data_IF_382029510190
#
_entry.id   IF_382029510190
#
_cell.length_a   1.000
_cell.length_b   1.000
_cell.length_c   1.000
_cell.angle_alpha   90.00
_cell.angle_beta   90.00
_cell.angle_gamma   90.00
#
_symmetry.space_group_name_H-M   'P 1'
#
loop_
_entity.id
_entity.type
_entity.pdbx_description
1 polymer ?
#
# COMPACT_ATOMS: atom_id res chain seq x y z
N UNK A 1 -29.71 -8.29 4.02
CA UNK A 1 -29.29 -8.67 5.37
C UNK A 1 -29.37 -9.32 6.08
N UNK A 2 -30.32 -9.94 6.58
CA UNK A 2 -30.54 -11.29 7.70
C UNK A 2 -29.40 -12.42 7.49
N UNK A 3 -29.72 -12.83 5.66
CA UNK A 3 -28.46 -14.06 5.24
C UNK A 3 -27.27 -13.53 5.45
N UNK A 4 -26.92 -11.95 5.15
CA UNK A 4 -25.34 -11.50 5.58
C UNK A 4 -25.20 -12.06 7.01
N UNK A 5 -26.18 -11.48 8.00
CA UNK A 5 -25.77 -11.56 9.28
C UNK A 5 -25.34 -12.37 9.82
N UNK A 6 -26.40 -14.14 9.04
CA UNK A 6 -26.29 -15.25 9.70
C UNK A 6 -24.84 -15.54 9.14
N UNK A 7 -24.60 -15.40 7.65
CA UNK A 7 -23.11 -15.62 7.26
C UNK A 7 -21.99 -14.67 7.73
N UNK A 8 -21.85 -13.61 8.75
CA UNK A 8 -21.00 -12.96 9.32
C UNK A 8 -21.04 -13.61 10.80
N UNK A 9 -22.16 -14.10 11.34
CA UNK A 9 -21.82 -15.18 12.82
C UNK A 9 -21.48 -16.60 12.58
N UNK A 10 -21.99 -16.77 11.39
CA UNK A 10 -20.79 -18.29 10.72
C UNK A 10 -19.36 -17.71 10.83
N UNK A 11 -18.90 -17.08 10.19
CA UNK A 11 -17.48 -16.74 9.78
C UNK A 11 -16.88 -16.66 11.03
N UNK A 12 -17.56 -15.35 11.71
CA UNK A 12 -16.70 -15.41 13.30
C UNK A 12 -16.86 -16.70 14.19
N UNK A 13 -17.48 -17.61 14.04
CA UNK A 13 -17.60 -18.69 14.55
C UNK A 13 -16.71 -19.56 14.15
N UNK A 14 -16.32 -19.93 12.72
CA UNK A 14 -15.37 -20.57 12.05
C UNK A 14 -13.88 -19.89 12.01
N UNK A 15 -13.57 -18.48 12.39
CA UNK A 15 -12.38 -18.01 12.96
C UNK A 15 -11.82 -18.33 14.03
N UNK A 16 -13.22 -18.49 14.80
CA UNK A 16 -12.74 -18.56 16.43
C UNK A 16 -12.18 -20.30 16.61
N UNK A 17 -12.83 -21.21 15.87
CA UNK A 17 -12.07 -22.35 16.09
C UNK A 17 -10.67 -22.59 15.28
N UNK A 18 -10.76 -21.38 14.32
CA UNK A 18 -9.61 -21.65 13.26
C UNK A 18 -8.26 -21.22 14.67
N UNK A 19 -9.07 -19.69 15.46
CA UNK A 19 -7.60 -19.45 16.47
C UNK A 19 -6.79 -20.65 16.85
N UNK A 20 -7.85 -21.73 17.01
CA UNK A 20 -6.99 -23.01 18.01
C UNK A 20 -5.69 -23.35 17.41
N UNK A 21 -5.74 -23.47 16.12
CA UNK A 21 -4.44 -23.71 15.28
C UNK A 21 -3.91 -22.67 14.62
N UNK A 22 -4.32 -21.85 14.69
CA UNK A 22 -3.67 -20.39 13.43
C UNK A 22 -3.31 -19.37 14.07
N UNK A 23 -2.38 -18.93 14.01
CA UNK A 23 -1.82 -17.59 14.66
C UNK A 23 -2.36 -16.12 14.37
N UNK A 24 -2.30 -16.09 12.99
CA UNK A 24 -3.28 -14.91 12.66
C UNK A 24 -4.88 -15.15 13.28
N UNK A 25 -5.62 -16.00 13.21
CA UNK A 25 -6.75 -16.20 13.67
C UNK A 25 -6.83 -15.92 15.37
N UNK A 26 -5.88 -16.29 15.57
CA UNK A 26 -5.70 -16.14 17.15
C UNK A 26 -5.58 -14.53 17.70
N UNK A 27 -4.43 -13.72 17.57
CA UNK A 27 -4.59 -12.45 16.86
C UNK A 27 -5.58 -11.67 17.05
N UNK A 28 -6.67 -12.14 16.03
CA UNK A 28 -7.57 -11.41 15.62
C UNK A 28 -8.79 -11.37 16.39
N UNK A 29 -9.34 -13.12 16.58
CA UNK A 29 -9.98 -12.89 17.95
C UNK A 29 -9.70 -12.21 19.47
N UNK A 30 -8.60 -11.91 20.13
CA UNK A 30 -7.86 -11.37 21.10
C UNK A 30 -8.15 -9.87 20.64
N UNK A 31 -7.61 -9.42 19.49
CA UNK A 31 -7.89 -7.81 19.24
C UNK A 31 -9.50 -8.00 19.50
N UNK A 32 -10.37 -8.49 18.54
CA UNK A 32 -11.83 -8.18 18.83
C UNK A 32 -12.49 -8.52 19.96
N UNK A 33 -11.90 -9.00 20.98
CA UNK A 33 -12.30 -9.20 22.59
C UNK A 33 -12.00 -7.69 23.52
N UNK A 34 -11.23 -7.28 22.80
CA UNK A 34 -10.43 -5.84 23.59
C UNK A 34 -11.20 -4.67 23.14
N UNK A 35 -11.74 -4.41 22.03
CA UNK A 35 -12.52 -3.67 21.04
C UNK A 35 -12.87 -2.68 22.27
N UNK A 36 -13.96 -3.19 22.67
CA UNK A 36 -14.98 -2.64 23.52
C UNK A 36 -14.21 -1.28 24.88
N UNK A 37 -13.70 -2.69 25.36
CA UNK A 37 -12.27 -2.03 26.46
C UNK A 37 -11.57 -0.82 26.10
N UNK A 38 -10.73 -1.65 24.95
CA UNK A 38 -10.16 -0.16 24.41
C UNK A 38 -11.07 0.98 23.96
N UNK A 39 -12.23 1.06 23.25
CA UNK A 39 -13.27 2.54 23.19
C UNK A 39 -13.54 2.98 24.56
N UNK A 40 -13.72 2.05 26.01
CA UNK A 40 -14.01 2.42 27.32
C UNK A 40 -13.48 3.15 27.85
N UNK A 41 -12.10 2.92 27.64
CA UNK A 41 -10.88 3.67 28.07
C UNK A 41 -10.40 5.02 27.47
N UNK A 42 -10.61 5.00 25.99
CA UNK A 42 -9.64 5.92 25.26
C UNK A 42 -11.18 6.70 24.80
N UNK A 43 -12.30 6.30 24.86
CA UNK A 43 -13.29 7.41 23.90
C UNK A 43 -13.63 8.85 24.84
N UNK A 44 -12.85 9.68 24.23
CA UNK A 44 -13.31 11.21 25.30
C UNK A 44 -14.96 10.93 25.01
N UNK A 45 -15.99 11.10 25.55
CA UNK A 45 -17.19 11.26 25.09
C UNK A 45 -17.85 12.74 24.80
N UNK A 46 -16.81 13.72 25.11
CA UNK A 46 -17.25 15.11 24.44
C UNK A 46 -16.69 15.64 23.48
N UNK A 47 -15.51 14.66 22.88
CA UNK A 47 -15.09 14.89 21.65
C UNK A 47 -16.07 13.76 20.57
N UNK A 48 -16.24 14.60 19.11
CA UNK A 48 -16.27 14.02 17.98
C UNK A 48 -14.90 13.11 17.24
N UNK A 49 -15.53 11.76 16.25
CA UNK A 49 -14.19 11.53 16.15
C UNK A 49 -14.81 11.44 14.52
N UNK A 50 -13.60 11.82 13.50
CA UNK A 50 -13.37 11.60 12.40
C UNK A 50 -13.24 10.01 12.30
N UNK A 51 -13.87 8.73 11.63
CA UNK A 51 -13.35 7.75 12.10
C UNK A 51 -13.56 6.83 10.19
N UNK A 52 -11.86 6.37 10.43
CA UNK A 52 -11.15 5.82 8.95
C UNK A 52 -11.35 4.00 9.45
N UNK A 53 -11.66 3.61 8.11
CA UNK A 53 -11.71 2.28 8.55
C UNK A 53 -10.47 1.91 7.31
N UNK A 54 -9.38 0.86 7.81
CA UNK A 54 -8.71 -0.01 6.75
C UNK A 54 -8.70 -1.14 6.61
N UNK A 55 -9.16 -2.21 6.26
CA UNK A 55 -8.75 -3.95 6.38
C UNK A 55 -7.50 -4.24 6.66
N UNK A 56 -6.60 -3.54 5.87
CA UNK A 56 -5.42 -4.25 6.08
C UNK A 56 -3.78 -3.16 5.60
N UNK A 57 -2.69 -3.46 5.96
CA UNK A 57 -1.64 -2.55 6.14
C UNK A 57 -2.14 -1.65 4.35
N UNK A 58 -2.00 -2.14 3.64
CA UNK A 58 -2.23 -2.43 2.11
C UNK A 58 -2.84 -1.13 2.21
N UNK A 59 -4.13 -1.15 2.96
CA UNK A 59 -5.25 -0.02 2.39
C UNK A 59 -5.19 0.66 2.97
N UNK A 60 -4.76 0.61 4.58
CA UNK A 60 -4.26 1.34 5.50
C UNK A 60 -3.23 2.81 4.57
N UNK A 61 -2.04 2.50 3.51
CA UNK A 61 -1.37 3.45 3.04
C UNK A 61 -2.13 4.09 2.15
N UNK A 62 -3.43 3.87 1.87
CA UNK A 62 -4.07 4.28 0.92
C UNK A 62 -5.06 5.66 1.71
N UNK A 63 -5.55 5.12 3.25
CA UNK A 63 -6.23 6.08 3.78
C UNK A 63 -4.93 6.87 4.38
N UNK A 64 -3.58 6.69 4.47
CA UNK A 64 -2.74 7.19 5.14
C UNK A 64 -2.35 8.69 4.75
N UNK A 65 -2.26 9.39 3.85
CA UNK A 65 -1.78 10.43 3.43
C UNK A 65 -3.21 11.89 3.86
N UNK A 66 -4.37 10.87 3.46
CA UNK A 66 -5.90 11.64 3.88
C UNK A 66 -5.65 11.91 5.53
N UNK A 67 -5.23 10.88 6.37
CA UNK A 67 -5.21 10.96 7.49
C UNK A 67 -4.31 12.13 7.89
N UNK A 68 -3.04 11.85 7.88
CA UNK A 68 -1.96 12.92 7.63
C UNK A 68 -2.20 14.39 7.63
N UNK A 69 -2.83 14.55 6.78
CA UNK A 69 -2.89 16.21 6.39
C UNK A 69 -4.37 16.94 7.16
N UNK A 70 -5.41 15.82 7.28
CA UNK A 70 -6.53 16.55 8.41
C UNK A 70 -5.33 16.17 9.42
N UNK A 71 -5.03 15.11 10.09
CA UNK A 71 -3.94 15.40 11.64
C UNK A 71 -3.28 16.95 11.27
N UNK A 72 -2.41 17.21 10.68
CA UNK A 72 -1.41 18.34 10.19
C UNK A 72 -2.20 20.03 10.19
N UNK A 73 -3.19 19.93 9.10
CA UNK A 73 -4.17 20.94 8.92
C UNK A 73 -5.08 21.03 9.65
N UNK A 74 -5.92 20.20 10.54
CA UNK A 74 -6.86 19.97 11.60
C UNK A 74 -6.69 19.52 12.79
N UNK A 75 -5.63 19.83 13.61
CA UNK A 75 -5.18 19.47 14.85
C UNK A 75 -6.54 19.31 15.76
N UNK A 76 -7.86 19.77 15.82
CA UNK A 76 -8.43 20.08 16.81
C UNK A 76 -9.34 18.84 16.30
N UNK A 77 -9.42 18.10 15.22
CA UNK A 77 -10.28 16.46 14.91
C UNK A 77 -9.41 15.17 15.42
N UNK A 78 -10.57 14.86 16.16
CA UNK A 78 -10.49 13.41 16.41
C UNK A 78 -10.24 12.46 15.81
N UNK A 79 -9.10 11.30 15.78
CA UNK A 79 -9.61 10.19 14.52
C UNK A 79 -9.44 9.03 15.50
N UNK A 80 -10.22 8.63 14.93
CA UNK A 80 -10.57 6.91 14.99
C UNK A 80 -9.85 6.49 14.13
N UNK A 81 -9.05 5.32 14.20
CA UNK A 81 -8.72 4.58 12.82
C UNK A 81 -8.67 2.65 13.46
N UNK A 82 -9.96 2.44 12.37
CA UNK A 82 -9.70 0.63 12.93
C UNK A 82 -9.31 -0.18 11.50
N UNK A 83 -9.04 -0.91 12.05
CA UNK A 83 -8.50 -2.41 10.64
C UNK A 83 -9.64 -3.84 11.57
N UNK A 84 -9.53 -4.31 10.04
CA UNK A 84 -9.84 -6.04 10.43
C UNK A 84 -8.96 -6.79 10.39
N UNK A 85 -7.74 -6.86 9.85
CA UNK A 85 -6.57 -7.87 9.59
C UNK A 85 -5.46 -7.50 11.19
N UNK A 86 -5.22 -8.13 11.62
CA UNK A 86 -3.66 -8.59 12.01
C UNK A 86 -2.67 -7.60 11.38
N UNK A 87 -2.29 -7.83 10.49
CA UNK A 87 -1.43 -6.85 9.20
C UNK A 87 -1.60 -5.49 9.56
N UNK A 88 -2.40 -5.35 9.82
CA UNK A 88 -2.84 -3.97 9.38
C UNK A 88 -2.66 -3.37 11.12
N UNK A 89 -3.35 -3.73 12.14
CA UNK A 89 -3.51 -3.72 13.54
C UNK A 89 -2.03 -3.67 14.23
N UNK A 90 -1.56 -4.73 14.08
CA UNK A 90 -0.10 -5.06 14.86
C UNK A 90 1.04 -4.27 14.17
N UNK A 91 1.50 -3.98 12.99
CA UNK A 91 2.26 -2.94 12.35
C UNK A 91 1.47 -1.33 12.74
N UNK A 92 0.44 -1.07 13.16
CA UNK A 92 0.03 0.44 13.33
C UNK A 92 -0.54 0.44 14.67
N UNK A 93 -0.96 -0.40 15.32
CA UNK A 93 -1.66 -0.14 16.87
C UNK A 93 -0.99 1.11 17.34
N UNK A 94 0.38 1.71 17.24
CA UNK A 94 0.96 2.57 18.00
C UNK A 94 1.02 3.96 16.98
N UNK A 95 0.25 4.11 15.80
CA UNK A 95 0.19 4.91 14.58
C UNK A 95 -0.02 6.55 15.65
N UNK A 96 0.52 7.32 15.55
CA UNK A 96 0.42 8.71 16.15
C UNK A 96 -0.01 9.86 15.31
N UNK A 97 -0.89 9.48 13.99
CA UNK A 97 -1.42 9.65 13.20
C UNK A 97 -3.19 10.02 13.11
N UNK A 98 -3.38 9.12 14.74
CA UNK A 98 -4.94 9.17 15.21
C UNK A 98 -4.99 8.61 16.66
N UNK A 99 -5.94 9.27 17.09
CA UNK A 99 -6.10 9.68 18.94
C UNK A 99 -6.55 7.75 19.59
N UNK A 100 -7.20 6.92 18.18
CA UNK A 100 -7.60 5.78 18.66
C UNK A 100 -7.21 4.93 17.70
N UNK A 101 -6.81 3.86 17.93
CA UNK A 101 -6.33 2.66 17.08
C UNK A 101 -6.84 1.26 17.42
N UNK A 102 -7.73 1.10 16.92
CA UNK A 102 -8.19 -0.35 17.50
C UNK A 102 -8.63 -1.57 16.06
N UNK A 103 -9.67 -2.44 16.34
CA UNK A 103 -9.68 -3.39 15.46
C UNK A 103 -11.19 -3.13 15.36
N UNK A 104 -12.01 -3.15 14.28
CA UNK A 104 -13.00 -3.35 13.78
C UNK A 104 -13.77 -4.23 14.43
N UNK A 105 -15.09 -4.59 14.78
CA UNK A 105 -15.88 -5.77 15.51
C UNK A 105 -16.22 -6.27 13.92
N UNK A 106 -16.96 -7.37 14.24
CA UNK A 106 -17.57 -8.54 13.32
C UNK A 106 -19.17 -7.89 13.47
N UNK A 107 -19.04 -7.51 11.59
CA UNK A 107 -20.45 -6.70 11.05
C UNK A 107 -21.46 -7.38 11.58
N UNK A 108 -21.85 -7.87 12.67
CA UNK A 108 -23.13 -8.12 13.17
C UNK A 108 -23.78 -6.65 13.84
N UNK A 109 -25.32 -7.31 13.79
CA UNK A 109 -26.06 -5.48 13.91
C UNK A 109 -25.76 -5.42 15.78
N UNK A 110 -25.28 -6.33 16.87
CA UNK A 110 -25.29 -6.01 18.09
C UNK A 110 -23.86 -5.20 18.18
N UNK A 111 -23.03 -5.85 17.45
CA UNK A 111 -21.42 -5.08 17.85
C UNK A 111 -21.63 -3.84 16.58
N UNK A 112 -22.29 -3.83 15.89
CA UNK A 112 -22.55 -2.62 15.05
C UNK A 112 -23.10 -1.54 16.29
N UNK A 113 -24.19 -1.68 16.81
CA UNK A 113 -24.97 -1.30 17.78
C UNK A 113 -24.35 -0.53 18.44
N UNK A 114 -23.41 -1.53 19.49
CA UNK A 114 -22.52 -1.12 20.62
C UNK A 114 -20.97 -0.20 19.76
N UNK A 115 -20.28 -0.13 18.96
CA UNK A 115 -19.65 0.40 18.58
C UNK A 115 -20.21 2.11 18.34
N UNK A 116 -20.90 1.97 17.10
CA UNK A 116 -21.74 3.21 17.12
C UNK A 116 -22.32 3.99 18.46
N UNK A 117 -22.23 3.31 19.67
CA UNK A 117 -23.06 3.53 20.40
C UNK A 117 -21.97 3.94 21.83
N UNK A 118 -20.80 3.53 21.32
CA UNK A 118 -19.40 3.79 22.38
C UNK A 118 -18.54 5.05 21.80
N UNK A 119 -19.12 5.28 20.40
CA UNK A 119 -18.42 6.66 19.86
C UNK A 119 -18.99 7.46 19.19
N UNK A 120 -19.33 8.70 19.43
CA UNK A 120 -20.32 9.41 18.32
C UNK A 120 -19.22 10.19 17.39
N UNK A 121 -19.46 9.83 16.23
CA UNK A 121 -18.79 9.75 15.09
C UNK A 121 -19.19 11.16 14.11
N UNK A 122 -19.02 11.82 13.70
CA UNK A 122 -19.25 12.75 12.64
C UNK A 122 -19.22 12.39 11.24
N UNK A 123 -17.90 12.01 10.85
CA UNK A 123 -17.90 11.71 9.39
C UNK A 123 -17.37 9.61 9.50
N UNK A 124 -17.46 9.28 8.49
CA UNK A 124 -16.76 8.13 8.00
C UNK A 124 -16.16 7.92 7.11
N UNK A 125 -14.81 6.65 6.80
CA UNK A 125 -14.10 6.80 5.66
C UNK A 125 -13.67 5.30 5.75
N UNK A 126 -14.35 4.74 4.46
CA UNK A 126 -13.86 3.08 3.78
C UNK A 126 -12.90 3.12 3.22
N UNK A 127 -11.82 2.38 3.58
CA UNK A 127 -10.98 2.39 2.43
C UNK A 127 -11.00 1.47 1.58
N UNK A 128 -10.80 1.67 0.12
CA UNK A 128 -10.86 0.38 -0.90
C UNK A 128 -11.52 -0.63 -0.90
N UNK A 129 -11.92 -1.13 -0.21
CA UNK A 129 -12.58 -2.25 -0.68
C UNK A 129 -13.59 -2.59 0.32
N UNK A 130 -14.09 -2.14 1.60
CA UNK A 130 -14.57 -1.56 2.78
C UNK A 130 -16.10 -1.73 2.97
N UNK A 131 -16.45 -2.31 2.08
CA UNK A 131 -18.22 -2.40 2.56
C UNK A 131 -18.94 -3.30 3.06
N UNK A 132 -19.12 -2.67 4.25
CA UNK A 132 -19.29 -3.30 5.19
C UNK A 132 -20.84 -3.25 5.90
N UNK A 133 -22.03 -3.95 5.30
CA UNK A 133 -23.26 -3.69 5.20
C UNK A 133 -24.32 -3.06 6.50
N UNK A 134 -24.33 -3.90 7.17
CA UNK A 134 -24.94 -3.40 8.55
C UNK A 134 -23.93 -2.52 9.42
N UNK A 135 -22.62 -1.47 9.23
CA UNK A 135 -22.10 -0.80 9.99
C UNK A 135 -22.62 0.71 8.34
N UNK A 136 -22.49 0.29 7.68
CA UNK A 136 -22.94 1.09 6.42
C UNK A 136 -24.57 1.55 6.93
N UNK A 137 -25.34 0.72 7.11
CA UNK A 137 -26.35 0.85 7.45
C UNK A 137 -26.90 1.33 8.77
N UNK A 138 -26.45 0.89 9.73
CA UNK A 138 -25.99 1.96 10.87
C UNK A 138 -26.02 3.34 11.24
N UNK A 139 -24.95 3.48 10.06
CA UNK A 139 -24.16 5.13 10.40
C UNK A 139 -25.19 5.67 9.63
N UNK A 140 -25.76 5.22 8.31
CA UNK A 140 -26.91 5.84 7.96
C UNK A 140 -28.12 6.34 8.78
N UNK A 141 -28.39 5.55 9.54
CA UNK A 141 -29.45 5.70 10.19
C UNK A 141 -29.41 6.67 11.49
N UNK A 142 -28.24 6.79 11.42
CA UNK A 142 -28.03 8.07 12.77
C UNK A 142 -27.79 9.40 12.18
N UNK A 143 -28.07 9.59 10.32
CA UNK A 143 -27.64 10.48 9.33
C UNK A 143 -26.17 10.79 9.49
N UNK A 144 -24.95 9.75 9.29
CA UNK A 144 -23.85 9.95 9.52
C UNK A 144 -23.24 10.03 8.09
N UNK A 145 -22.01 10.96 7.75
CA UNK A 145 -21.72 11.14 6.55
C UNK A 145 -21.16 9.83 6.16
N UNK A 146 -21.27 9.13 5.39
CA UNK A 146 -20.26 7.78 4.95
C UNK A 146 -19.64 8.45 3.66
N UNK A 147 -17.98 8.23 3.64
CA UNK A 147 -17.24 8.14 2.22
C UNK A 147 -16.97 7.00 2.17
N UNK A 148 -16.19 6.88 0.73
CA UNK A 148 -15.31 5.47 0.45
C UNK A 148 -14.15 6.22 -0.47
N UNK A 149 -12.84 5.90 -0.13
CA UNK A 149 -11.82 6.20 -0.31
C UNK A 149 -10.95 5.37 -1.11
N UNK A 150 -10.50 5.69 -2.29
CA UNK A 150 -9.41 5.04 -3.43
C UNK A 150 -10.65 4.14 -3.65
N UNK A 151 -11.44 3.96 -3.76
CA UNK A 151 -11.91 2.44 -4.27
C UNK A 151 -11.85 1.97 -5.52
N UNK A 152 -11.84 0.69 -6.24
CA UNK A 152 -11.69 0.38 -7.35
C UNK A 152 -12.89 -0.76 -7.32
N UNK A 153 -13.72 -0.77 -8.40
CA UNK A 153 -14.98 -2.05 -9.13
C UNK A 153 -14.16 -2.50 -10.10
N UNK A 154 -14.77 -3.86 -10.10
CA UNK A 154 -14.47 -4.92 -11.21
C UNK A 154 -16.15 -5.46 -11.53
N UNK A 155 -15.79 -5.82 -12.83
CA UNK A 155 -17.28 -6.29 -13.29
C UNK A 155 -17.89 -7.67 -12.47
N UNK A 156 -16.86 -8.96 -11.74
CA UNK A 156 -17.07 -9.35 -10.98
C UNK A 156 -17.36 -9.36 -9.92
N UNK A 157 -17.45 -8.27 -9.44
CA UNK A 157 -18.20 -7.98 -7.68
C UNK A 157 -19.50 -7.70 -7.97
N UNK A 158 -19.79 -8.77 -6.61
CA UNK A 158 -21.68 -9.03 -6.59
C UNK A 158 -22.35 -7.65 -7.16
N UNK A 159 -22.23 -6.65 -6.55
CA UNK A 159 -22.62 -5.46 -6.96
C UNK A 159 -23.98 -5.20 -8.03
N UNK A 160 -22.51 -5.89 -8.78
CA UNK A 160 -23.08 -5.07 -10.93
C UNK A 160 -23.76 -6.78 -10.90
N UNK A 161 -24.25 -7.74 -10.18
CA UNK A 161 -24.84 -9.00 -10.73
C UNK A 161 -25.95 -8.82 -10.15
N UNK A 162 -27.10 -9.55 -11.07
CA UNK A 162 -28.50 -9.52 -10.93
C UNK A 162 -29.28 -9.89 -9.77
N UNK A 163 -28.62 -11.01 -9.04
CA UNK A 163 -29.03 -11.98 -7.64
C UNK A 163 -27.95 -10.20 -6.63
N UNK A 164 -27.48 -10.00 -6.98
CA UNK A 164 -26.10 -8.85 -5.94
C UNK A 164 -26.97 -7.61 -5.21
N UNK A 165 -28.04 -7.32 -6.04
CA UNK A 165 -29.18 -6.12 -6.05
C UNK A 165 -29.10 -5.54 -4.21
N UNK A 166 -29.93 -6.87 -3.39
CA UNK A 166 -29.95 -6.17 -2.04
C UNK A 166 -28.71 -6.11 -2.01
N UNK A 167 -27.15 -6.12 -1.91
CA UNK A 167 -26.19 -5.95 -1.64
C UNK A 167 -25.49 -4.71 -1.91
N UNK A 168 -25.98 -4.85 -3.18
CA UNK A 168 -25.41 -3.00 -3.84
C UNK A 168 -26.34 -1.62 -3.15
N UNK A 169 -27.39 -1.98 -2.56
CA UNK A 169 -28.07 -1.64 -1.61
C UNK A 169 -27.35 -0.38 -0.63
N UNK A 170 -26.12 -1.55 -0.33
CA UNK A 170 -25.42 -0.45 0.96
C UNK A 170 -24.48 0.75 0.61
N UNK A 171 -24.33 0.87 -1.19
CA UNK A 171 -23.39 1.59 -1.90
C UNK A 171 -24.11 2.76 -2.01
N UNK A 172 -25.65 2.90 -1.65
CA UNK A 172 -26.56 4.08 -1.76
C UNK A 172 -26.43 4.77 -0.25
N UNK A 173 -25.62 3.95 0.98
CA UNK A 173 -25.67 4.84 1.98
C UNK A 173 -24.17 5.60 1.84
N UNK A 174 -23.70 5.31 1.07
CA UNK A 174 -22.41 6.55 0.73
C UNK A 174 -22.52 8.06 0.37
N UNK A 175 -22.46 9.37 1.21
CA UNK A 175 -22.58 10.57 0.55
C UNK A 175 -21.49 10.72 -0.61
N UNK A 176 -20.69 9.68 -0.89
CA UNK A 176 -19.32 10.07 -2.01
C UNK A 176 -18.50 9.26 -2.09
N UNK A 177 -18.51 8.72 -3.18
CA UNK A 177 -17.25 7.41 -3.16
C UNK A 177 -16.40 8.35 -4.27
N UNK A 178 -14.97 8.14 -3.78
CA UNK A 178 -13.94 8.40 -4.44
C UNK A 178 -13.23 7.17 -5.23
N UNK A 179 -13.31 7.10 -6.46
CA UNK A 179 -12.80 6.15 -7.13
C UNK A 179 -12.06 6.57 -7.48
N UNK A 180 -10.82 5.70 -8.27
CA UNK A 180 -9.74 5.28 -8.64
C UNK A 180 -9.04 5.91 -10.39
N UNK A 181 -10.58 5.48 -10.84
CA UNK A 181 -10.43 5.07 -12.47
C UNK A 181 -12.37 5.33 -13.17
N UNK A 182 -12.14 5.57 -14.12
CA UNK A 182 -13.45 5.46 -15.04
C UNK A 182 -14.28 4.20 -15.36
N UNK A 183 -13.47 3.09 -15.09
CA UNK A 183 -14.27 1.92 -15.06
C UNK A 183 -15.40 2.02 -13.94
N UNK A 184 -14.71 2.20 -12.74
CA UNK A 184 -15.31 2.07 -11.76
C UNK A 184 -16.30 2.68 -11.46
N UNK A 185 -16.62 4.20 -12.23
CA UNK A 185 -17.33 5.01 -11.77
C UNK A 185 -18.66 4.81 -13.27
N UNK A 186 -18.16 4.32 -14.17
CA UNK A 186 -19.22 3.67 -15.15
C UNK A 186 -19.56 2.41 -14.50
N UNK A 187 -19.13 1.70 -14.03
CA UNK A 187 -19.75 0.49 -13.19
C UNK A 187 -20.85 0.75 -12.14
N UNK A 188 -20.60 1.84 -11.35
CA UNK A 188 -21.51 2.38 -10.33
C UNK A 188 -22.23 3.26 -10.87
N UNK A 189 -22.54 3.95 -12.04
CA UNK A 189 -23.52 4.80 -12.50
C UNK A 189 -24.46 3.52 -13.42
N UNK A 190 -23.92 2.12 -13.70
CA UNK A 190 -24.60 1.45 -14.60
C UNK A 190 -25.79 0.56 -13.20
N UNK A 191 -25.36 0.71 -11.88
CA UNK A 191 -26.28 0.33 -10.80
C UNK A 191 -27.09 1.71 -10.33
N UNK A 192 -27.37 2.73 -10.72
CA UNK A 192 -27.47 4.43 -10.12
C UNK A 192 -27.09 4.85 -9.01
N UNK A 193 -25.66 4.26 -9.54
CA UNK A 193 -25.28 5.26 -8.42
C UNK A 193 -24.30 6.59 -9.25
N UNK A 194 -24.33 7.74 -8.86
CA UNK A 194 -24.06 9.12 -9.38
C UNK A 194 -23.36 9.82 -8.31
N UNK A 195 -23.01 10.13 -7.06
CA UNK A 195 -22.48 10.65 -6.11
C UNK A 195 -20.70 9.78 -6.41
N UNK A 196 -20.03 10.22 -7.28
CA UNK A 196 -18.99 9.13 -8.12
C UNK A 196 -18.10 10.69 -8.06
N UNK A 197 -16.98 10.41 -7.84
CA UNK A 197 -15.81 11.58 -8.37
C UNK A 197 -14.56 10.62 -8.48
N UNK A 198 -14.07 10.82 -10.07
CA UNK A 198 -12.53 9.86 -10.02
C UNK A 198 -11.40 10.64 -9.65
N UNK A 199 -10.61 10.31 -8.41
CA UNK A 199 -9.85 11.43 -7.71
C UNK A 199 -8.38 10.54 -7.81
N UNK A 200 -8.24 9.25 -8.58
CA UNK A 200 -6.72 8.35 -8.68
C UNK A 200 -6.57 7.92 -7.64
N UNK A 201 -5.38 7.67 -7.02
CA UNK A 201 -4.70 6.71 -5.92
C UNK A 201 -4.11 7.59 -5.03
N UNK A 202 -4.74 7.67 -3.96
CA UNK A 202 -3.72 8.83 -2.41
C UNK A 202 -2.43 8.39 -2.37
N UNK A 203 -2.04 7.19 -2.87
CA UNK A 203 -0.45 6.76 -2.40
C UNK A 203 0.35 7.56 -3.21
N UNK A 204 -0.06 8.50 -4.14
CA UNK A 204 0.86 9.31 -5.55
C UNK A 204 1.39 10.06 -4.51
N UNK A 205 0.30 11.03 -3.89
CA UNK A 205 0.33 12.22 -2.84
C UNK A 205 1.84 11.39 -2.23
N UNK A 206 1.73 10.30 -1.34
CA UNK A 206 2.34 10.25 -0.65
C UNK A 206 3.56 9.70 -0.38
N UNK A 207 3.85 9.24 -1.73
CA UNK A 207 4.92 8.70 -2.36
C UNK A 207 5.94 10.41 -3.05
N UNK A 208 5.19 11.39 -2.85
CA UNK A 208 5.52 12.27 -3.36
C UNK A 208 6.20 13.00 -2.67
N UNK A 209 5.76 13.30 -1.36
CA UNK A 209 5.80 13.87 -0.35
C UNK A 209 6.67 13.10 0.60
N UNK A 210 7.21 11.77 0.48
CA UNK A 210 8.13 10.96 1.17
C UNK A 210 9.26 11.14 0.36
N UNK A 211 9.23 11.44 -0.85
CA UNK A 211 10.62 11.65 -2.15
C UNK A 211 10.98 13.02 -1.75
N UNK A 212 9.97 14.30 -1.60
CA UNK A 212 10.12 15.39 -0.92
C UNK A 212 11.29 15.75 0.10
N UNK A 213 11.01 14.87 1.25
CA UNK A 213 11.38 14.76 2.64
C UNK A 213 12.66 13.67 2.37
N UNK A 214 12.91 12.96 1.28
CA UNK A 214 13.50 11.73 1.39
C UNK A 214 15.05 11.97 2.00
N UNK A 215 15.80 11.61 2.96
CA UNK A 215 17.16 11.52 3.74
C UNK A 215 18.20 11.53 2.48
N UNK A 216 19.33 12.26 2.85
CA UNK A 216 20.35 11.72 1.94
C UNK A 216 21.07 10.92 3.26
N UNK A 217 21.83 9.89 2.28
CA UNK A 217 23.43 8.89 2.86
C UNK A 217 23.97 9.15 2.45
N UNK A 218 25.07 9.62 3.34
CA UNK A 218 26.54 9.68 2.67
C UNK A 218 26.99 9.21 2.13
N UNK A 219 26.69 7.72 2.63
CA UNK A 219 27.60 6.62 2.55
C UNK A 219 27.15 6.06 1.43
N UNK A 220 25.97 6.04 0.93
CA UNK A 220 25.19 5.37 -0.53
C UNK A 220 25.36 6.12 -1.48
N UNK A 221 25.64 7.39 -1.18
CA UNK A 221 26.36 8.51 -2.00
C UNK A 221 27.52 8.22 -2.06
N UNK A 222 28.27 7.74 -1.34
CA UNK A 222 29.69 7.53 -1.77
C UNK A 222 30.11 6.15 -2.36
N UNK A 223 29.04 4.95 -1.60
CA UNK A 223 28.55 4.04 -2.60
C UNK A 223 28.78 3.90 -4.45
N UNK A 224 27.84 4.98 -4.62
CA UNK A 224 27.22 5.30 -5.62
C UNK A 224 28.28 5.59 -7.13
N UNK A 225 29.14 6.66 -6.03
CA UNK A 225 29.68 7.76 -6.66
C UNK A 225 29.82 8.25 -8.22
N UNK A 226 28.29 7.92 -8.81
CA UNK A 226 28.17 8.74 -10.01
C UNK A 226 27.93 7.44 -11.02
N UNK A 227 28.17 6.28 -9.94
CA UNK A 227 27.84 4.96 -11.02
C UNK A 227 26.64 4.80 -11.63
N UNK A 228 26.73 4.45 -12.72
CA UNK A 228 25.10 3.58 -12.95
C UNK A 228 24.80 2.40 -11.84
N UNK A 229 23.34 2.77 -11.59
CA UNK A 229 23.06 1.92 -10.23
C UNK A 229 22.13 1.46 -10.53
N UNK A 230 21.98 -0.14 -10.33
CA UNK A 230 20.02 -0.72 -10.00
C UNK A 230 20.04 -0.81 -8.45
N UNK A 231 18.96 -0.71 -8.05
CA UNK A 231 18.30 -1.08 -7.44
C UNK A 231 17.43 -2.19 -7.18
N UNK A 232 17.73 -2.99 -6.28
CA UNK A 232 16.13 -4.13 -6.07
C UNK A 232 15.67 -3.74 -4.83
N UNK A 233 14.70 -3.58 -4.79
CA UNK A 233 13.57 -3.13 -3.95
C UNK A 233 12.61 -4.26 -3.12
N UNK A 234 12.36 -4.82 -2.06
CA UNK A 234 11.60 -5.31 -1.79
C UNK A 234 11.89 -6.70 -1.98
N UNK A 235 13.01 -7.21 -2.64
CA UNK A 235 13.23 -8.66 -3.27
C UNK A 235 13.14 -9.94 -2.73
N UNK A 236 12.86 -10.92 -3.17
CA UNK A 236 12.33 -12.43 -2.71
C UNK A 236 13.59 -13.72 -3.44
N UNK A 237 13.80 -14.48 -2.53
CA UNK A 237 14.78 -15.51 -3.47
C UNK A 237 14.80 -15.60 -4.97
N UNK A 238 13.40 -15.68 -5.36
CA UNK A 238 13.31 -15.76 -7.16
C UNK A 238 13.53 -14.41 -7.70
N UNK A 239 13.39 -13.56 -7.37
CA UNK A 239 13.72 -12.43 -8.08
C UNK A 239 15.53 -11.95 -8.18
N UNK A 240 16.24 -12.30 -6.89
CA UNK A 240 17.57 -12.20 -6.66
C UNK A 240 18.04 -13.56 -7.65
N UNK A 241 17.51 -14.70 -7.63
CA UNK A 241 18.27 -15.93 -8.54
C UNK A 241 18.21 -15.44 -10.05
N UNK A 242 16.87 -14.25 -10.59
CA UNK A 242 16.48 -14.28 -11.35
C UNK A 242 17.61 -12.87 -11.81
N UNK A 243 17.78 -11.89 -11.12
CA UNK A 243 18.76 -10.47 -11.66
C UNK A 243 20.23 -10.84 -11.14
N UNK A 244 20.85 -11.44 -10.21
CA UNK A 244 21.93 -11.15 -9.42
C UNK A 244 23.28 -11.55 -10.48
N UNK A 245 22.80 -12.57 -11.08
CA UNK A 245 23.73 -13.63 -11.83
C UNK A 245 24.34 -12.74 -13.11
N UNK A 246 23.43 -11.83 -13.65
CA UNK A 246 23.42 -10.81 -14.76
C UNK A 246 24.27 -9.83 -14.56
N UNK A 247 24.41 -9.39 -12.85
CA UNK A 247 25.15 -8.45 -13.03
C UNK A 247 26.82 -8.77 -11.97
N UNK A 248 27.02 -9.96 -11.96
CA UNK A 248 28.18 -10.79 -11.61
C UNK A 248 29.29 -10.37 -12.58
N UNK A 249 29.74 -10.36 -14.35
CA UNK A 249 30.44 -9.56 -14.80
C UNK A 249 30.42 -7.67 -14.82
N UNK A 250 29.42 -7.40 -14.42
CA UNK A 250 29.44 -6.24 -14.88
C UNK A 250 29.73 -5.26 -13.51
N UNK A 251 30.77 -5.04 -13.06
CA UNK A 251 31.71 -4.17 -12.79
C UNK A 251 31.97 -2.47 -12.63
N UNK A 252 30.94 -2.09 -13.84
CA UNK A 252 31.01 -0.77 -13.80
C UNK A 252 29.74 -0.32 -13.61
N UNK A 253 28.46 -1.08 -12.94
CA UNK A 253 26.87 -1.24 -12.56
C UNK A 253 27.26 -1.41 -11.31
N UNK A 254 26.45 -0.23 -10.46
CA UNK A 254 26.49 -0.78 -8.84
C UNK A 254 25.43 -1.28 -8.37
N UNK A 255 25.26 -2.18 -7.42
CA UNK A 255 23.62 -3.00 -7.22
C UNK A 255 23.71 -2.64 -6.07
N UNK A 256 22.48 -2.21 -5.64
CA UNK A 256 21.81 -2.21 -4.14
C UNK A 256 21.02 -3.28 -3.93
N UNK A 257 20.63 -4.07 -3.22
CA UNK A 257 19.98 -4.98 -2.48
C UNK A 257 19.05 -4.87 -1.44
N UNK A 258 17.82 -4.41 -1.22
CA UNK A 258 17.02 -4.43 -0.04
C UNK A 258 16.17 -5.37 -0.21
N UNK A 259 16.04 -6.43 0.54
CA UNK A 259 15.46 -7.78 0.30
C UNK A 259 14.34 -7.61 1.28
N UNK A 260 13.01 -7.93 0.91
CA UNK A 260 11.76 -8.04 1.50
C UNK A 260 11.37 -8.80 3.01
N UNK A 261 12.72 -9.35 3.27
CA UNK A 261 12.77 -10.14 4.75
C UNK A 261 14.18 -10.33 4.90
N UNK A 262 15.02 -9.69 5.99
CA UNK A 262 16.08 -9.34 6.29
C UNK A 262 16.49 -10.76 7.79
N UNK A 263 16.27 -11.75 7.75
CA UNK A 263 16.56 -12.43 8.45
C UNK A 263 18.22 -12.98 7.61
N UNK A 264 18.97 -13.61 8.46
CA UNK A 264 20.20 -13.87 8.22
C UNK A 264 20.50 -15.17 7.41
N UNK A 265 19.37 -15.99 7.17
CA UNK A 265 19.26 -17.28 6.38
C UNK A 265 19.24 -16.74 4.69
N UNK A 266 18.60 -15.22 4.68
CA UNK A 266 18.18 -15.28 3.13
C UNK A 266 19.46 -14.02 2.79
N UNK A 267 19.56 -13.19 3.67
CA UNK A 267 21.14 -12.35 3.46
C UNK A 267 22.14 -13.57 2.97
N UNK A 268 22.91 -14.36 3.73
CA UNK A 268 23.23 -15.50 3.55
C UNK A 268 23.00 -16.21 2.17
N UNK A 269 22.02 -16.52 1.80
CA UNK A 269 21.28 -17.04 0.37
C UNK A 269 22.00 -15.69 -0.62
N UNK A 270 22.04 -14.33 -0.30
CA UNK A 270 21.77 -13.14 -1.24
C UNK A 270 23.46 -13.65 -1.51
N UNK A 271 24.18 -13.27 -0.39
CA UNK A 271 25.99 -13.49 -0.51
C UNK A 271 26.39 -14.35 -1.43
N UNK A 272 25.78 -15.67 -1.26
CA UNK A 272 26.00 -17.03 -2.31
C UNK A 272 26.13 -16.69 -3.46
N UNK A 273 24.76 -16.12 -3.91
CA UNK A 273 24.53 -15.99 -5.09
C UNK A 273 25.31 -14.36 -5.67
N UNK A 274 25.95 -13.64 -4.93
CA UNK A 274 27.25 -12.58 -5.18
C UNK A 274 28.83 -13.66 -5.49
N UNK A 275 28.98 -14.71 -5.08
CA UNK A 275 29.98 -15.37 -5.23
C UNK A 275 30.95 -14.77 -6.73
N UNK A 276 31.96 -13.99 -6.24
CA UNK A 276 32.94 -13.27 -7.10
C UNK A 276 32.44 -12.28 -6.99
N UNK A 277 31.96 -11.53 -6.56
CA UNK A 277 31.15 -9.89 -6.79
C UNK A 277 31.51 -9.13 -5.40
N UNK A 278 32.45 -8.27 -5.06
CA UNK A 278 32.10 -7.71 -3.60
C UNK A 278 31.40 -6.96 -3.50
N UNK A 279 31.21 -7.14 -2.56
CA UNK A 279 29.71 -7.04 -2.00
C UNK A 279 29.60 -6.88 -0.11
N UNK A 280 29.21 -5.56 0.49
CA UNK A 280 29.04 -5.35 1.90
C UNK A 280 27.69 -5.01 2.09
N UNK A 281 27.26 -5.30 3.42
CA UNK A 281 25.94 -5.45 4.09
C UNK A 281 26.04 -4.07 4.74
N UNK A 282 24.60 -3.55 4.65
CA UNK A 282 24.95 -1.64 4.97
C UNK A 282 25.29 -1.36 6.76
N UNK A 283 24.70 -2.16 7.38
CA UNK A 283 25.43 -2.64 9.02
C UNK A 283 27.05 -2.69 8.89
N UNK A 284 27.76 -3.06 8.03
CA UNK A 284 28.98 -3.35 8.12
C UNK A 284 29.72 -2.06 7.34
N UNK A 285 28.96 -1.22 6.62
CA UNK A 285 29.68 -0.40 5.74
C UNK A 285 30.21 0.95 6.42
N UNK A 286 31.34 1.73 6.10
CA UNK A 286 31.60 2.85 7.08
C UNK A 286 31.52 4.17 5.82
N UNK A 287 31.68 4.79 5.78
CA UNK A 287 32.82 6.00 5.18
C UNK A 287 33.86 5.74 4.09
N UNK A 288 34.80 5.02 5.34
CA UNK A 288 36.14 4.46 4.09
C UNK A 288 36.06 3.28 3.71
N UNK A 289 35.61 2.30 4.06
CA UNK A 289 35.43 0.70 3.08
C UNK A 289 34.68 0.71 2.21
N UNK A 290 33.74 1.41 1.59
CA UNK A 290 32.21 1.18 1.14
C UNK A 290 32.70 1.54 -0.49
N UNK A 291 33.84 2.27 -0.88
CA UNK A 291 34.51 2.47 -2.41
C UNK A 291 34.95 1.03 -3.44
N UNK A 292 35.66 0.36 -1.71
CA UNK A 292 36.13 -1.07 -2.18
C UNK A 292 34.94 -2.42 -3.10
N UNK A 293 33.80 -2.01 -2.99
CA UNK A 293 32.40 -2.69 -3.04
C UNK A 293 31.51 -2.41 -4.29
N UNK A 294 30.98 -3.45 -5.32
CA UNK A 294 30.10 -3.45 -6.20
C UNK A 294 28.74 -3.44 -5.86
N UNK A 295 28.46 -4.10 -4.70
CA UNK A 295 27.21 -4.50 -4.67
C UNK A 295 26.95 -3.68 -2.68
N UNK A 296 26.21 -3.58 -2.66
CA UNK A 296 25.56 -3.02 -1.62
C UNK A 296 24.16 -3.76 -0.77
N UNK A 297 24.18 -4.43 0.42
CA UNK A 297 22.97 -5.10 0.60
C UNK A 297 22.31 -4.22 1.45
N UNK A 298 20.90 -4.23 1.92
CA UNK A 298 20.39 -3.27 2.84
C UNK A 298 19.42 -4.44 3.70
N UNK A 299 20.31 -4.06 5.11
CA UNK A 299 20.02 -5.47 5.63
C UNK A 299 19.21 -4.33 6.94
N UNK A 300 18.48 -3.48 6.95
CA UNK A 300 17.86 -2.63 7.74
C UNK A 300 16.44 -2.17 7.34
N UNK A 301 15.60 -1.95 8.05
CA UNK A 301 14.03 -1.62 7.44
C UNK A 301 13.91 0.13 7.11
N UNK A 302 12.84 0.43 6.25
CA UNK A 302 12.84 2.28 6.58
C UNK A 302 13.59 2.59 5.82
N UNK A 303 14.71 2.43 4.73
CA UNK A 303 15.53 3.32 4.43
C UNK A 303 15.46 3.37 2.73
N UNK A 304 14.34 2.36 1.75
CA UNK A 304 14.13 1.91 0.59
C UNK A 304 13.57 3.13 0.26
N UNK A 305 12.45 3.87 0.27
CA UNK A 305 11.82 4.73 -0.50
C UNK A 305 12.86 6.06 -0.71
N UNK A 306 13.54 6.11 0.14
CA UNK A 306 15.01 7.33 -0.07
C UNK A 306 16.38 6.77 -0.54
N UNK A 307 16.32 5.25 -1.04
CA UNK A 307 17.56 5.07 -1.29
C UNK A 307 17.28 5.03 -2.74
N UNK A 308 15.79 4.96 -3.71
CA UNK A 308 15.75 4.93 -5.29
C UNK A 308 16.01 6.02 -5.82
N UNK A 309 16.23 7.05 -4.51
CA UNK A 309 16.89 8.47 -5.67
C UNK A 309 18.16 8.61 -6.13
N UNK A 310 19.10 7.38 -5.98
CA UNK A 310 20.53 6.92 -6.13
C UNK A 310 20.26 5.98 -7.71
N UNK A 311 19.43 5.74 -8.11
CA UNK A 311 19.06 4.40 -9.00
C UNK A 311 19.00 4.90 -10.38
N UNK A 312 19.42 4.46 -11.29
CA UNK A 312 18.91 4.31 -12.68
C UNK A 312 17.68 3.56 -13.03
N UNK A 313 18.07 2.43 -12.34
CA UNK A 313 16.78 1.43 -13.00
C UNK A 313 16.40 0.89 -11.13
N UNK A 314 14.88 0.53 -11.28
CA UNK A 314 14.54 0.00 -10.46
C UNK A 314 13.62 -1.16 -10.31
N UNK A 315 13.93 -2.42 -9.42
CA UNK A 315 13.60 -3.95 -9.93
C UNK A 315 12.65 -3.90 -8.46
N UNK A 316 11.29 -4.17 -8.54
CA UNK A 316 10.40 -3.93 -7.37
C UNK A 316 10.26 -5.39 -7.48
N UNK A 317 10.61 -5.84 -6.33
CA UNK A 317 10.18 -7.57 -5.68
C UNK A 317 8.90 -8.03 -5.70
N UNK A 318 8.80 -9.44 -5.29
CA UNK A 318 7.87 -10.04 -5.03
C UNK A 318 6.79 -10.76 -6.25
N UNK A 319 6.95 -9.88 -7.51
CA UNK A 319 6.14 -10.31 -8.80
C UNK A 319 6.32 -11.61 -9.53
N UNK A 320 6.90 -12.81 -8.88
CA UNK A 320 7.19 -13.98 -8.68
C UNK A 320 6.62 -14.89 -8.01
N UNK A 321 5.90 -14.40 -7.25
CA UNK A 321 5.71 -15.05 -5.58
C UNK A 321 3.73 -14.36 -5.25
N UNK A 322 3.98 -13.45 -4.38
CA UNK A 322 2.56 -12.99 -3.66
C UNK A 322 2.28 -11.89 -5.02
N UNK A 323 2.66 -11.56 -5.32
CA UNK A 323 2.59 -9.85 -6.07
C UNK A 323 3.51 -8.98 -5.89
N UNK A 324 3.71 -7.66 -6.96
CA UNK A 324 4.47 -6.99 -6.80
C UNK A 324 4.83 -5.95 -5.48
N UNK A 325 5.36 -5.49 -4.68
CA UNK A 325 5.05 -4.27 -4.27
C UNK A 325 5.07 -2.80 -4.31
N UNK A 326 5.34 -1.79 -3.82
CA UNK A 326 5.10 -0.50 -4.09
C UNK A 326 5.68 0.23 -4.90
N UNK A 327 5.20 0.12 -6.92
CA UNK A 327 6.32 0.28 -7.52
C UNK A 327 6.06 2.17 -7.69
N UNK A 328 5.50 2.76 -7.26
CA UNK A 328 5.76 4.84 -7.04
C UNK A 328 6.42 4.87 -6.06
N UNK A 329 7.14 4.14 -5.73
CA UNK A 329 7.93 4.87 -4.56
C UNK A 329 9.03 4.85 -5.65
N UNK A 330 9.41 4.19 -6.48
CA UNK A 330 10.52 3.79 -7.26
C UNK A 330 10.32 5.02 -8.23
N UNK A 331 9.12 5.04 -9.00
CA UNK A 331 8.78 5.88 -10.34
C UNK A 331 9.10 6.94 -9.59
N UNK A 332 8.49 7.81 -8.75
CA UNK A 332 8.74 9.11 -8.70
C UNK A 332 10.03 9.47 -8.73
N UNK A 333 11.17 9.13 -8.58
CA UNK A 333 12.26 9.62 -9.20
C UNK A 333 12.78 9.63 -9.78
N UNK A 334 11.88 9.52 -11.42
CA UNK A 334 12.27 9.56 -12.47
C UNK A 334 12.62 8.36 -13.50
N UNK A 335 12.94 7.36 -12.74
CA UNK A 335 13.53 5.79 -13.08
C UNK A 335 12.67 4.93 -13.50
N UNK A 336 12.79 4.26 -14.62
CA UNK A 336 12.20 3.19 -15.40
C UNK A 336 11.81 1.47 -13.94
N UNK A 337 10.68 1.53 -13.87
CA UNK A 337 10.08 -0.03 -12.86
C UNK A 337 10.49 -1.17 -13.69
N UNK A 338 10.75 -2.14 -12.98
CA UNK A 338 11.00 -3.51 -13.67
C UNK A 338 9.92 -4.01 -12.36
N UNK A 339 9.41 -5.11 -12.88
CA UNK A 339 8.68 -6.19 -11.82
C UNK A 339 8.71 -7.44 -12.62
N UNK A 340 8.25 -8.64 -11.73
CA UNK A 340 7.54 -10.14 -12.52
C UNK A 340 6.36 -9.72 -12.65
N UNK A 341 5.66 -11.40 -13.15
CA UNK A 341 4.56 -11.29 -13.83
C UNK A 341 3.40 -11.21 -13.36
N UNK A 342 3.45 -11.37 -11.79
CA UNK A 342 2.42 -11.58 -11.08
C UNK A 342 1.70 -9.91 -10.84
N UNK A 343 1.18 -9.31 -11.88
CA UNK A 343 1.04 -7.84 -11.72
C UNK A 343 -0.09 -7.21 -11.92
N UNK A 344 -0.74 -8.25 -12.69
CA UNK A 344 -2.44 -8.16 -12.92
C UNK A 344 -3.39 -7.13 -12.36
N UNK A 345 -3.08 -7.20 -10.70
CA UNK A 345 -3.94 -6.85 -9.97
C UNK A 345 -4.03 -5.23 -9.68
N UNK A 346 -3.02 -5.15 -9.82
CA UNK A 346 -1.95 -3.81 -9.50
C UNK A 346 -2.17 -2.64 -10.66
N UNK A 347 -3.17 -1.48 -10.70
CA UNK A 347 -3.18 -1.24 -11.86
C UNK A 347 -2.22 0.01 -12.28
N UNK A 348 -1.73 0.47 -11.12
CA UNK A 348 -0.55 1.08 -11.45
C UNK A 348 0.56 0.55 -12.57
N UNK A 349 0.84 -0.49 -12.24
CA UNK A 349 1.76 -1.93 -12.55
C UNK A 349 0.99 -1.44 -14.52
N UNK A 350 -0.06 -1.89 -14.16
CA UNK A 350 -0.73 -1.78 -15.71
C UNK A 350 -0.67 -0.36 -16.24
N UNK A 351 -0.92 0.60 -15.54
CA UNK A 351 -0.68 1.49 -15.88
C UNK A 351 0.66 2.16 -17.22
N UNK A 352 1.60 2.26 -16.08
CA UNK A 352 3.12 2.20 -16.23
C UNK A 352 3.29 1.59 -17.48
N UNK A 353 3.43 -0.29 -17.68
CA UNK A 353 3.66 -0.96 -18.24
C UNK A 353 2.95 0.06 -19.97
N UNK A 354 1.74 0.27 -20.22
CA UNK A 354 1.31 1.10 -21.31
C UNK A 354 1.78 2.42 -21.59
N UNK A 355 2.33 3.15 -20.37
CA UNK A 355 2.85 4.49 -20.81
C UNK A 355 4.46 4.05 -20.96
N UNK A 356 5.29 2.69 -21.24
CA UNK A 356 6.41 2.52 -21.02
C UNK A 356 7.39 3.37 -20.10
N UNK A 357 7.21 3.31 -18.67
CA UNK A 357 7.39 3.45 -17.53
C UNK A 357 7.61 2.75 -16.77
N UNK A 358 7.04 1.50 -17.29
CA UNK A 358 6.81 0.25 -16.28
C UNK A 358 7.04 -1.12 -17.11
N UNK A 359 8.08 -2.27 -16.71
CA UNK A 359 8.22 -3.71 -17.67
C UNK A 359 8.39 -4.84 -16.70
N UNK A 360 7.52 -5.32 -17.47
CA UNK A 360 7.31 -6.55 -16.91
C UNK A 360 8.49 -7.43 -17.28
N UNK A 361 8.71 -8.38 -16.27
CA UNK A 361 10.18 -9.24 -16.61
C UNK A 361 9.49 -10.94 -16.48
N UNK A 362 9.22 -11.83 -17.33
CA UNK A 362 8.82 -13.29 -17.10
C UNK A 362 10.18 -13.98 -16.45
N UNK A 363 11.11 -13.65 -16.60
CA UNK A 363 12.31 -14.84 -17.07
C UNK A 363 13.84 -14.18 -17.26
N UNK A 364 15.05 -14.68 -16.92
CA UNK A 364 16.13 -14.00 -17.00
C UNK A 364 16.36 -13.79 -18.65
N UNK A 365 16.45 -14.10 -19.79
CA UNK A 365 16.27 -13.55 -20.95
C UNK A 365 15.45 -12.12 -21.14
N UNK A 366 14.38 -12.40 -20.80
CA UNK A 366 13.47 -11.26 -20.90
C UNK A 366 14.00 -10.02 -20.07
N UNK A 367 14.56 -10.48 -18.93
CA UNK A 367 15.58 -8.96 -17.94
C UNK A 367 16.92 -8.69 -18.83
N UNK A 368 17.52 -9.53 -19.47
CA UNK A 368 18.70 -9.47 -19.63
C UNK A 368 18.63 -8.39 -21.00
N UNK A 369 17.40 -8.74 -21.87
CA UNK A 369 17.19 -7.91 -23.03
C UNK A 369 16.78 -6.61 -22.86
N UNK A 370 16.34 -6.54 -21.75
CA UNK A 370 15.86 -4.93 -21.27
C UNK A 370 16.81 -4.36 -20.99
N UNK A 371 17.63 -4.91 -19.88
CA UNK A 371 18.81 -4.10 -19.31
C UNK A 371 19.66 -3.57 -20.64
N UNK A 372 20.28 -4.98 -21.17
CA UNK A 372 21.18 -4.60 -22.20
C UNK A 372 20.52 -3.30 -23.25
N UNK A 373 18.96 -2.98 -23.01
CA UNK A 373 18.73 -2.08 -24.10
C UNK A 373 18.80 -0.75 -23.66
N UNK A 374 18.77 -0.75 -22.19
CA UNK A 374 18.65 0.50 -21.10
C UNK A 374 20.60 0.91 -21.20
N UNK A 375 21.05 -0.27 -21.29
CA UNK A 375 22.35 0.40 -21.13
C UNK A 375 23.16 0.87 -22.65
N UNK A 376 22.40 0.23 -23.86
CA UNK A 376 22.98 0.49 -25.01
C UNK A 376 22.29 2.09 -25.11
N UNK A 377 21.12 2.72 -24.74
CA UNK A 377 20.08 3.13 -25.14
C UNK A 377 19.67 4.13 -23.80
N UNK A 378 20.61 5.00 -23.83
CA UNK A 378 20.31 6.35 -22.49
C UNK A 378 19.70 7.41 -22.77
N UNK A 379 18.87 7.30 -23.91
CA UNK A 379 17.68 8.38 -24.62
C UNK A 379 16.12 7.19 -24.24
N UNK A 380 16.17 6.03 -24.61
CA UNK A 380 15.40 5.35 -24.23
C UNK A 380 15.14 5.11 -22.19
N UNK A 381 16.34 4.73 -22.00
CA UNK A 381 16.91 4.57 -20.38
C UNK A 381 15.54 5.96 -20.00
N UNK A 382 16.24 7.26 -20.45
CA UNK A 382 15.57 8.70 -19.70
C UNK A 382 14.25 8.90 -20.14
N UNK A 383 13.56 8.67 -21.21
CA UNK A 383 12.36 8.33 -21.71
C UNK A 383 11.70 7.51 -20.44
N UNK A 384 11.63 6.62 -20.58
CA UNK A 384 11.31 5.35 -19.67
C UNK A 384 11.09 6.32 -17.97
N UNK A 385 12.29 6.40 -18.01
CA UNK A 385 12.02 7.03 -16.65
C UNK A 385 11.31 8.12 -16.28
N UNK A 386 11.18 9.17 -17.08
CA UNK A 386 10.32 10.03 -17.10
C UNK A 386 8.86 9.90 -17.51
N UNK A 387 7.98 9.23 -18.14
CA UNK A 387 7.21 8.33 -18.28
C UNK A 387 6.60 7.86 -16.91
N UNK A 388 7.69 7.29 -15.90
CA UNK A 388 7.23 6.58 -14.73
C UNK A 388 7.12 7.56 -14.00
N UNK A 389 7.95 8.50 -13.39
CA UNK A 389 7.97 10.01 -12.93
C UNK A 389 7.02 10.83 -13.06
N UNK A 390 6.44 10.69 -14.45
CA UNK A 390 5.03 11.74 -15.07
C UNK A 390 3.56 10.84 -14.66
N UNK A 391 3.53 9.66 -14.78
CA UNK A 391 2.60 9.08 -13.96
C UNK A 391 2.17 9.00 -12.89
N UNK A 392 3.05 9.04 -12.21
CA UNK A 392 3.28 9.57 -10.66
C UNK A 392 2.34 10.92 -10.23
N UNK A 393 3.42 12.01 -10.69
CA UNK A 393 3.09 13.16 -11.10
C UNK A 393 1.52 13.71 -11.14
N UNK A 394 1.05 13.13 -12.45
CA UNK A 394 -0.23 13.31 -12.87
C UNK A 394 -1.67 12.56 -12.00
N UNK A 395 -0.89 11.53 -10.96
CA UNK A 395 -2.35 11.17 -10.22
C UNK A 395 -1.93 11.28 -8.60
N UNK A 396 -1.17 13.08 -8.30
CA UNK A 396 -1.04 13.74 -7.41
C UNK A 396 -2.06 14.52 -7.01
N UNK A 397 -2.34 15.06 -5.79
CA UNK A 397 -3.24 16.31 -5.66
C UNK A 397 -4.47 15.44 -4.73
N UNK A 398 -4.73 14.15 -4.73
CA UNK A 398 -6.14 13.24 -4.99
C UNK A 398 -6.84 13.72 -3.42
N UNK A 399 -5.49 13.23 -2.10
CA UNK A 399 -5.93 14.02 -1.04
C UNK A 399 -6.97 15.26 -1.03
N UNK A 400 -5.95 16.34 -1.57
CA UNK A 400 -6.75 17.80 -1.46
C UNK A 400 -7.80 17.86 -2.36
N UNK A 401 -8.37 16.99 -3.28
CA UNK A 401 -9.09 16.95 -3.98
C UNK A 401 -10.35 16.01 -2.80
N UNK A 402 -10.14 15.32 -2.74
CA UNK A 402 -11.07 14.43 -1.13
C UNK A 402 -11.05 15.64 -0.41
N UNK A 403 -10.22 16.46 0.45
CA UNK A 403 -10.43 17.61 1.44
C UNK A 403 -11.24 18.17 1.15
N UNK A 404 -11.33 18.83 -0.16
CA UNK A 404 -12.44 19.67 -1.00
C UNK A 404 -13.46 19.56 -0.86
N UNK A 405 -13.82 18.09 -1.41
CA UNK A 405 -15.67 17.75 -1.42
C UNK A 405 -16.11 17.26 -0.17
N UNK A 406 -15.07 17.20 0.58
CA UNK A 406 -15.71 16.80 1.95
C UNK A 406 -15.91 17.82 3.12
N UNK A 407 -15.48 18.91 2.85
CA UNK A 407 -15.54 20.10 3.18
C UNK A 407 -14.52 20.42 4.60
N UNK A 408 -13.08 19.79 4.19
CA UNK A 408 -11.92 19.61 4.99
C UNK A 408 -10.64 20.37 4.48
N UNK A 409 -10.59 21.47 3.69
CA UNK A 409 -9.77 21.79 3.19
C UNK A 409 -8.67 22.99 4.41
#
# INVERSE_FOLDING_TARGET
>A
MIIYSVGIYLYAGAITLASLFNKKARLLVKGHRQIFRTLQEQVDKSASYLWFHASSLGEFEQGRPLIERIHNKHPECRILLTFFSPSGYEVRKDYKGADIVCYIPFDTPLNVRKFLDAVKIEKAFFIKYEFWPNFLRGLNKRKIEIFSISSIFRDNQLFFKWYGKGYAKALTYFKHLFVQDRHSKDLLYSIGITNVSIVGDTRADRVIEVAAASKQFPIIEKFVNGNPTFIAGSSWPADEELFIPYFLPKRDWKLIIAPHEIHEEHLQQIESLLNGRDYIRLSQATIDNIKGYDTLIIDCFGMLSSIYRYGHIAYIGGGFGVGIHNILEAAVFDIPVLFGPNNQRFREAQDLKRLKGGFEITDAYSFRILIDKFISDPGFLKKAGRNAGDYVRSNSGTSDRILGEIGLN
#
